data_IF_477648098321
#
_entry.id   IF_477648098321
#
_cell.length_a   1.000
_cell.length_b   1.000
_cell.length_c   1.000
_cell.angle_alpha   90.00
_cell.angle_beta   90.00
_cell.angle_gamma   90.00
#
_symmetry.space_group_name_H-M   'P 1'
#
loop_
_entity.id
_entity.type
_entity.pdbx_description
1 polymer ?
#
# COMPACT_ATOMS: atom_id res chain seq x y z
N UNK A 1 1.38 4.00 -12.77
CA UNK A 1 2.53 4.35 -12.59
C UNK A 1 3.60 3.22 -12.84
N UNK A 2 4.43 3.86 -13.64
CA UNK A 2 6.26 2.91 -13.66
C UNK A 2 6.91 3.72 -13.21
N UNK A 3 7.77 2.72 -12.69
CA UNK A 3 9.21 3.69 -11.84
C UNK A 3 9.95 2.68 -11.56
N UNK A 4 11.61 2.85 -11.59
CA UNK A 4 12.38 2.34 -11.34
C UNK A 4 12.50 1.55 -9.84
N UNK A 5 12.88 0.27 -9.71
CA UNK A 5 12.67 -0.09 -8.47
C UNK A 5 13.82 -0.38 -7.64
N UNK A 6 14.75 0.61 -7.18
CA UNK A 6 15.91 0.71 -6.55
C UNK A 6 16.87 0.74 -7.46
N UNK A 7 18.05 -0.14 -7.35
CA UNK A 7 19.32 -0.27 -8.23
C UNK A 7 19.23 -1.89 -9.06
N UNK A 8 18.00 -2.39 -8.81
CA UNK A 8 17.68 -4.01 -9.14
C UNK A 8 17.51 -4.14 -10.89
N UNK A 9 17.22 -2.78 -11.52
CA UNK A 9 17.30 -2.59 -13.11
C UNK A 9 15.40 -3.44 -13.36
N UNK A 10 14.99 -3.44 -11.96
CA UNK A 10 13.49 -3.53 -12.48
C UNK A 10 12.89 -2.36 -12.11
N UNK A 11 11.49 -2.58 -12.84
CA UNK A 11 9.98 -1.38 -12.38
C UNK A 11 9.40 -1.83 -11.79
N UNK A 12 8.43 -0.59 -10.79
CA UNK A 12 7.23 -1.29 -10.20
C UNK A 12 6.41 -0.98 -11.31
N UNK A 13 5.08 -1.51 -11.59
CA UNK A 13 3.81 -1.09 -12.14
C UNK A 13 2.73 -1.06 -10.84
N UNK A 14 1.99 -0.15 -11.19
CA UNK A 14 1.06 0.18 -9.98
C UNK A 14 -0.17 0.92 -10.77
N UNK A 15 -1.31 0.58 -10.53
CA UNK A 15 -2.78 1.55 -11.25
C UNK A 15 -3.36 1.87 -9.61
N UNK A 16 -4.10 3.08 -9.53
CA UNK A 16 -4.84 3.52 -8.79
C UNK A 16 -5.95 2.49 -8.67
N UNK A 17 -6.48 1.85 -10.04
CA UNK A 17 -7.61 1.35 -10.21
C UNK A 17 -7.51 -0.28 -9.68
N UNK A 18 -6.19 -0.77 -9.82
CA UNK A 18 -5.74 -2.16 -10.35
C UNK A 18 -5.05 -2.32 -8.91
N UNK A 19 -4.13 -1.57 -8.23
CA UNK A 19 -3.60 -1.78 -6.72
C UNK A 19 -4.63 -2.20 -5.80
N UNK A 20 -5.37 -1.66 -4.96
CA UNK A 20 -6.45 -2.21 -4.12
C UNK A 20 -7.19 -3.80 -4.67
N UNK A 21 -6.56 -4.64 -4.40
CA UNK A 21 -7.97 -5.97 -4.02
C UNK A 21 -8.37 -6.12 -3.48
N UNK A 22 -8.28 -5.53 -1.99
CA UNK A 22 -9.44 -5.48 -1.04
C UNK A 22 -8.96 -4.54 -0.13
N UNK A 23 -10.68 -3.80 0.18
CA UNK A 23 -10.42 -3.12 1.52
C UNK A 23 -11.62 -2.78 2.95
N UNK A 24 -11.04 -2.38 3.74
CA UNK A 24 -11.83 -2.50 5.13
C UNK A 24 -11.92 -1.33 5.85
N UNK A 25 -13.09 -0.74 6.55
CA UNK A 25 -13.30 0.65 6.88
C UNK A 25 -13.64 0.23 8.46
N UNK A 26 -13.48 -1.04 8.88
CA UNK A 26 -13.33 -1.15 10.37
C UNK A 26 -12.55 -1.17 10.66
N UNK A 27 -12.34 -0.74 12.01
CA UNK A 27 -11.01 -0.42 12.93
C UNK A 27 -9.92 -1.98 13.08
N UNK A 28 -10.33 -2.71 13.03
CA UNK A 28 -9.49 -3.88 12.79
C UNK A 28 -9.94 -4.04 11.38
N UNK A 29 -8.82 -4.13 10.44
CA UNK A 29 -9.52 -5.06 9.01
C UNK A 29 -9.17 -6.28 8.96
N UNK A 30 -10.99 -6.56 8.89
CA UNK A 30 -11.23 -8.18 7.91
C UNK A 30 -11.09 -7.50 6.92
N UNK A 31 -10.28 -9.06 7.00
CA UNK A 31 -10.50 -9.63 5.03
C UNK A 31 -10.99 -10.86 4.78
N UNK A 32 -11.52 -11.43 3.37
CA UNK A 32 -11.96 -12.38 3.46
C UNK A 32 -10.85 -13.78 3.41
N UNK A 33 -9.86 -13.38 2.59
CA UNK A 33 -8.55 -14.06 2.96
C UNK A 33 -8.42 -14.66 4.21
N UNK A 34 -8.18 -13.42 5.29
CA UNK A 34 -8.07 -14.53 6.78
C UNK A 34 -8.71 -15.32 7.33
N UNK A 35 -9.51 -15.87 6.31
CA UNK A 35 -10.10 -17.24 7.03
C UNK A 35 -9.36 -18.34 6.57
N UNK A 36 -8.51 -18.10 5.11
CA UNK A 36 -8.37 -18.68 4.45
C UNK A 36 -6.84 -19.25 4.94
N UNK A 37 -6.36 -18.17 6.07
CA UNK A 37 -4.77 -18.25 6.31
C UNK A 37 -4.61 -18.90 7.56
N UNK A 38 -5.40 -20.03 7.91
CA UNK A 38 -5.50 -21.00 9.04
C UNK A 38 -4.90 -20.38 10.39
N UNK A 39 -5.60 -18.63 10.39
CA UNK A 39 -5.32 -18.37 12.07
C UNK A 39 -3.81 -17.76 11.80
N UNK A 40 -2.80 -17.46 10.66
CA UNK A 40 -1.60 -17.27 11.00
C UNK A 40 -2.30 -15.59 10.39
N UNK A 41 -3.21 -14.93 10.17
CA UNK A 41 -3.56 -13.49 9.98
C UNK A 41 -4.71 -13.37 10.39
N UNK A 42 -4.84 -11.89 11.49
CA UNK A 42 -6.26 -12.10 11.86
C UNK A 42 -6.50 -10.65 12.20
N UNK A 43 -7.96 -10.08 12.16
CA UNK A 43 -7.35 -8.20 12.45
C UNK A 43 -7.03 -7.79 13.19
N UNK A 44 -6.60 -8.16 14.28
CA UNK A 44 -5.43 -8.03 15.02
C UNK A 44 -3.91 -8.06 15.22
N UNK A 45 -3.96 -9.26 14.33
CA UNK A 45 -2.50 -9.45 13.87
C UNK A 45 -1.99 -9.60 12.44
N UNK A 46 -2.27 -8.92 11.36
CA UNK A 46 -1.78 -8.89 10.08
C UNK A 46 -0.78 -9.56 9.72
N UNK A 47 -0.67 -10.42 8.92
CA UNK A 47 0.90 -11.20 8.47
C UNK A 47 1.21 -10.78 6.76
N UNK A 48 2.64 -10.69 6.96
CA UNK A 48 2.90 -10.63 5.48
C UNK A 48 2.55 -11.41 4.65
N UNK A 49 1.44 -10.26 3.55
CA UNK A 49 0.79 -10.75 2.64
C UNK A 49 1.79 -11.28 1.58
N UNK A 50 2.81 -10.79 1.17
CA UNK A 50 4.08 -11.47 0.70
C UNK A 50 3.78 -13.15 0.72
N UNK A 51 3.66 -13.54 1.85
CA UNK A 51 4.25 -14.88 2.12
C UNK A 51 3.03 -15.83 2.28
N UNK A 52 1.61 -15.28 1.77
CA UNK A 52 0.39 -15.77 2.44
C UNK A 52 -0.20 -16.37 1.42
N UNK A 53 -0.62 -17.74 1.07
CA UNK A 53 -0.72 -18.82 0.71
C UNK A 53 -2.80 -18.18 0.04
N UNK A 54 -3.07 -17.64 1.21
CA UNK A 54 -4.23 -17.08 0.71
C UNK A 54 -4.83 -15.69 0.35
N UNK A 55 -3.36 -15.03 -0.38
CA UNK A 55 -3.45 -13.84 -0.72
C UNK A 55 -4.09 -13.69 -2.07
N UNK A 56 -4.86 -12.86 -2.95
CA UNK A 56 -5.77 -12.56 -3.43
C UNK A 56 -4.40 -13.13 -5.01
N UNK A 57 -5.08 -12.76 -5.98
CA UNK A 57 -4.10 -12.99 -7.67
C UNK A 57 -3.85 -11.44 -7.93
N UNK A 58 -2.41 -12.06 -8.69
CA UNK A 58 -1.53 -10.81 -8.67
C UNK A 58 -3.15 -9.92 -9.87
N UNK A 59 -2.67 -8.76 -10.00
CA UNK A 59 -3.36 -7.50 -11.02
C UNK A 59 -2.80 -7.21 -12.12
N UNK A 60 -1.23 -8.52 -12.09
CA UNK A 60 -1.00 -7.86 -13.24
C UNK A 60 -1.24 -8.29 -14.59
N UNK A 61 -2.25 -8.68 -14.62
CA UNK A 61 -2.88 -9.04 -15.94
C UNK A 61 -3.95 -7.93 -16.78
N UNK A 62 -4.12 -7.44 -15.88
CA UNK A 62 -5.02 -5.63 -16.14
C UNK A 62 -4.47 -4.59 -15.69
N UNK A 63 -3.24 -4.72 -15.21
CA UNK A 63 -2.29 -3.84 -14.94
C UNK A 63 -1.12 -3.78 -16.09
N UNK A 64 -0.82 -4.87 -16.77
CA UNK A 64 0.13 -4.64 -18.01
C UNK A 64 -0.88 -4.34 -19.28
N UNK A 65 -2.31 -4.56 -19.29
CA UNK A 65 -2.87 -4.54 -20.56
C UNK A 65 -3.13 -2.50 -20.80
N UNK A 66 -3.34 -2.24 -19.28
CA UNK A 66 -3.56 -0.89 -19.02
C UNK A 66 -1.99 0.00 -19.62
N UNK A 67 -1.25 -0.31 -18.94
CA UNK A 67 0.62 0.09 -19.30
C UNK A 67 0.70 -0.08 -20.58
N UNK A 68 0.18 -1.10 -21.98
CA UNK A 68 0.50 -1.03 -22.93
C UNK A 68 -0.69 0.12 -23.51
N UNK A 69 -1.39 0.68 -22.88
CA UNK A 69 -2.17 1.58 -24.07
C UNK A 69 -1.44 2.83 -24.28
N UNK A 70 -0.33 3.01 -23.07
CA UNK A 70 0.29 4.29 -23.42
C UNK A 70 2.33 4.04 -23.48
N UNK A 71 2.25 2.75 -23.58
CA UNK A 71 3.82 2.45 -23.91
C UNK A 71 3.94 2.10 -25.31
N UNK A 72 4.93 2.49 -25.87
CA UNK A 72 4.96 2.17 -27.49
C UNK A 72 5.52 0.46 -27.27
N UNK A 73 5.29 -0.28 -28.67
CA UNK A 73 4.91 -1.77 -28.78
C UNK A 73 5.92 -1.97 -28.55
N UNK A 74 7.40 -1.46 -29.01
CA UNK A 74 8.51 -1.61 -29.10
C UNK A 74 8.89 -2.04 -27.66
N UNK A 75 8.55 -1.06 -25.91
CA UNK A 75 8.82 -1.79 -25.44
C UNK A 75 7.99 -2.90 -24.61
N UNK A 76 8.62 -4.24 -24.48
CA UNK A 76 8.28 -5.39 -24.14
C UNK A 76 8.24 -5.27 -22.28
N UNK A 77 7.68 -6.51 -21.70
CA UNK A 77 8.05 -6.03 -20.11
C UNK A 77 7.47 -7.54 -19.78
N UNK A 78 8.30 -8.44 -18.94
CA UNK A 78 7.81 -9.57 -17.99
C UNK A 78 8.10 -9.58 -16.81
N UNK A 79 6.67 -9.68 -16.12
CA UNK A 79 6.66 -9.97 -14.94
C UNK A 79 7.67 -11.01 -14.08
N UNK A 80 8.37 -10.12 -12.97
CA UNK A 80 9.29 -10.46 -12.26
C UNK A 80 8.96 -11.14 -11.07
N UNK A 81 7.57 -10.42 -10.01
CA UNK A 81 6.77 -11.02 -9.17
C UNK A 81 5.60 -9.87 -8.98
N UNK A 82 5.23 -9.92 -7.51
CA UNK A 82 4.22 -8.64 -7.35
C UNK A 82 4.13 -8.98 -6.48
N UNK A 83 4.22 -7.67 -5.62
CA UNK A 83 4.48 -7.55 -4.18
C UNK A 83 3.00 -6.69 -3.31
N UNK A 84 2.54 -7.68 -1.92
CA UNK A 84 1.25 -7.45 -1.84
C UNK A 84 1.90 -7.08 -0.42
N UNK A 85 1.03 -5.44 0.13
CA UNK A 85 1.56 -4.78 1.55
C UNK A 85 0.01 -4.54 1.60
N UNK A 86 -0.46 -4.28 3.46
CA UNK A 86 -1.35 -3.20 3.58
C UNK A 86 -1.05 -1.94 3.51
N UNK A 87 -1.84 -1.08 3.31
CA UNK A 87 -1.64 0.20 3.54
C UNK A 87 -3.05 0.82 4.12
N UNK A 88 -2.79 1.48 5.67
CA UNK A 88 -3.76 2.70 6.18
C UNK A 88 -4.05 3.62 5.87
N UNK A 89 -4.95 4.05 5.09
CA UNK A 89 -5.60 5.11 4.62
C UNK A 89 -6.37 5.92 5.64
N UNK A 90 -6.29 7.26 6.10
CA UNK A 90 -7.07 8.02 6.65
C UNK A 90 -8.31 8.03 5.50
N UNK A 91 -9.65 8.23 6.62
CA UNK A 91 -10.88 8.42 6.12
C UNK A 91 -11.02 9.41 5.65
N UNK A 92 -10.60 10.35 5.29
CA UNK A 92 -10.30 12.01 4.62
C UNK A 92 -10.16 11.92 3.53
N UNK A 93 -8.91 10.99 3.70
CA UNK A 93 -8.65 10.81 2.22
C UNK A 93 -9.53 10.24 1.06
N UNK A 94 -10.74 9.84 1.61
CA UNK A 94 -11.53 9.59 0.48
C UNK A 94 -12.20 9.78 -0.39
N UNK A 95 -12.52 11.20 0.58
CA UNK A 95 -13.39 12.28 0.25
C UNK A 95 -12.67 13.56 -0.62
N UNK A 96 -11.19 13.87 -0.38
CA UNK A 96 -11.00 14.99 -0.95
C UNK A 96 -9.53 14.49 -1.42
N UNK A 97 -8.99 13.48 -1.57
CA UNK A 97 -7.72 12.95 -1.62
C UNK A 97 -6.72 14.27 -1.04
N UNK A 98 -7.00 14.72 0.06
CA UNK A 98 -6.11 15.49 0.75
C UNK A 98 -5.10 15.18 1.54
N UNK A 99 -5.07 13.62 2.09
CA UNK A 99 -3.76 13.15 2.64
C UNK A 99 -3.20 13.25 3.37
N UNK A 100 -3.68 14.24 4.57
CA UNK A 100 -2.95 14.86 5.18
C UNK A 100 -1.92 13.68 6.76
N UNK A 101 -0.46 14.60 7.02
CA UNK A 101 -0.08 14.31 8.17
C UNK A 101 -0.51 13.79 9.14
N UNK A 102 -1.17 12.40 9.93
CA UNK A 102 -1.36 12.80 11.32
C UNK A 102 -0.43 12.54 11.97
N UNK A 103 0.11 13.54 13.42
CA UNK A 103 1.24 13.12 14.50
C UNK A 103 0.27 12.96 15.34
N UNK A 104 0.84 12.34 16.15
CA UNK A 104 0.30 11.42 17.53
C UNK A 104 1.05 11.85 18.22
N UNK A 105 1.19 12.42 19.49
CA UNK A 105 2.06 12.12 20.87
C UNK A 105 1.25 11.53 21.26
N UNK A 106 1.90 9.93 21.88
CA UNK A 106 1.43 9.43 22.93
C UNK A 106 1.57 8.92 24.02
N UNK A 107 2.86 9.57 24.37
CA UNK A 107 3.94 9.63 25.51
C UNK A 107 5.09 10.79 25.55
N UNK A 108 4.87 11.53 26.62
CA UNK A 108 5.75 12.77 26.80
C UNK A 108 7.22 12.25 27.77
N UNK A 109 7.47 11.66 28.03
CA UNK A 109 8.03 10.87 29.15
C UNK A 109 8.85 9.36 29.38
N UNK A 110 9.75 8.79 28.47
CA UNK A 110 10.36 9.44 26.99
C UNK A 110 9.15 10.23 26.10
N UNK A 111 9.39 10.91 25.27
CA UNK A 111 8.49 11.09 23.95
C UNK A 111 8.26 10.34 23.00
N UNK A 112 7.27 9.99 22.68
CA UNK A 112 6.74 8.40 21.68
C UNK A 112 5.62 9.46 20.77
N UNK A 113 6.21 9.35 19.64
CA UNK A 113 5.52 9.78 18.91
C UNK A 113 5.00 8.97 17.66
N UNK A 114 3.09 8.84 16.89
CA UNK A 114 3.30 7.91 15.86
C UNK A 114 3.13 9.04 14.39
N UNK A 115 3.54 8.79 13.78
CA UNK A 115 2.98 9.48 12.32
C UNK A 115 2.61 8.64 11.27
N UNK A 116 1.83 9.02 10.80
CA UNK A 116 0.76 8.78 9.52
C UNK A 116 1.02 9.60 8.44
N UNK A 117 2.22 9.32 7.63
CA UNK A 117 2.56 10.52 6.66
C UNK A 117 1.44 10.42 5.33
N UNK A 118 1.20 11.22 4.74
CA UNK A 118 0.03 11.60 3.57
C UNK A 118 1.07 11.32 2.26
N UNK A 119 1.66 12.59 2.54
CA UNK A 119 2.26 12.68 1.34
C UNK A 119 3.84 13.11 1.26
N UNK A 120 4.45 13.07 0.16
CA UNK A 120 6.29 13.75 0.09
C UNK A 120 5.96 15.05 0.59
N UNK A 121 4.81 15.38 0.34
CA UNK A 121 4.66 17.32 0.75
C UNK A 121 4.73 17.62 2.01
N UNK A 122 4.40 16.73 3.00
CA UNK A 122 4.48 16.99 4.15
C UNK A 122 4.99 16.50 5.18
N UNK A 123 6.54 16.25 4.59
CA UNK A 123 7.35 15.64 5.14
C UNK A 123 8.22 16.52 6.29
N UNK A 124 7.48 17.82 6.49
CA UNK A 124 8.20 19.14 7.61
C UNK A 124 6.92 18.89 8.36
N UNK A 125 5.57 18.40 8.14
CA UNK A 125 4.79 18.60 9.10
C UNK A 125 5.35 18.22 10.49
N UNK A 126 5.91 17.31 10.81
CA UNK A 126 6.59 16.61 11.76
C UNK A 126 7.59 17.80 12.43
N UNK A 127 7.85 18.65 11.67
CA UNK A 127 8.88 20.02 12.70
C UNK A 127 7.74 21.01 13.42
N UNK A 128 6.73 21.17 13.42
CA UNK A 128 5.76 22.05 14.04
C UNK A 128 5.36 21.31 15.11
N UNK A 129 5.61 20.16 15.53
CA UNK A 129 5.09 18.97 16.54
C UNK A 129 6.72 18.62 17.79
N UNK A 130 7.52 18.74 16.97
CA UNK A 130 8.53 18.25 18.01
C UNK A 130 9.63 19.52 18.37
#
# INVERSE_FOLDING_TARGET
SIMPFGRTGMHSLTSVTFTPHLSSREKLPAFPCQAKSGGACTPENLANCNDCAARPQSAWPSMSQLARKYLREEYDFVLKGSLFSMKPVLKASEVDDSRPTLVRVLQEGPTFVSVLSGKISTVYDLEEVL
#
